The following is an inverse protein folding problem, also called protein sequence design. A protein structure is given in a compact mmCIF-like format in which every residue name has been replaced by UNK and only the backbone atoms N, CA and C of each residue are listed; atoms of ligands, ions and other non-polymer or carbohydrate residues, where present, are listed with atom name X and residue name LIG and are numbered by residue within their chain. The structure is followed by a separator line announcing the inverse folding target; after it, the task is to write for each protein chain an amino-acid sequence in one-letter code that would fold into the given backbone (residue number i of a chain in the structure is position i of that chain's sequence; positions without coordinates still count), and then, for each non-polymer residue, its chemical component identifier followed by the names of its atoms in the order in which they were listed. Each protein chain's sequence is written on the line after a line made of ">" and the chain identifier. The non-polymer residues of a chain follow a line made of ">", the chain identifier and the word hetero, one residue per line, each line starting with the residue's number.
data_IF_868740343597
#
_entry.id   IF_868740343597
#
_cell.length_a   1.000
_cell.length_b   1.000
_cell.length_c   1.000
_cell.angle_alpha   90.00
_cell.angle_beta   90.00
_cell.angle_gamma   90.00
#
_symmetry.space_group_name_H-M   'P 1'
#
loop_
_entity.id
_entity.type
_entity.pdbx_description
1 polymer ?
#
# COMPACT_ATOMS: atom_id res chain seq x y z
N UNK A 1 3.63 -9.32 2.18
CA UNK A 1 3.63 -10.35 1.53
C UNK A 1 4.77 -10.85 0.39
N UNK A 2 4.97 -9.36 -0.74
CA UNK A 2 5.87 -9.94 -1.66
C UNK A 2 7.12 -9.21 -1.97
N UNK A 3 7.09 -8.40 -0.18
CA UNK A 3 8.76 -7.89 0.22
C UNK A 3 9.44 -8.78 0.47
N UNK A 4 8.97 -9.91 1.08
CA UNK A 4 9.50 -10.61 2.30
C UNK A 4 10.00 -11.40 1.02
N UNK A 5 9.30 -12.04 -0.21
CA UNK A 5 9.73 -12.69 -1.41
C UNK A 5 10.98 -12.61 -1.97
N UNK A 6 10.87 -11.68 -2.41
CA UNK A 6 11.98 -10.11 -2.85
C UNK A 6 12.89 -10.82 -2.13
N UNK A 7 12.80 -10.25 -1.18
CA UNK A 7 14.41 -10.23 -0.27
C UNK A 7 14.64 -12.06 -0.04
N UNK A 8 13.98 -12.93 0.26
CA UNK A 8 14.17 -14.57 0.24
C UNK A 8 14.82 -15.47 -0.94
N UNK A 9 14.49 -14.28 -2.23
CA UNK A 9 14.80 -14.70 -3.71
C UNK A 9 16.96 -14.09 -3.68
N UNK A 10 16.40 -12.54 -2.88
CA UNK A 10 17.89 -12.40 -3.10
C UNK A 10 18.92 -13.23 -2.39
N UNK A 11 18.19 -13.84 -1.04
CA UNK A 11 19.28 -14.47 -0.15
C UNK A 11 19.67 -15.71 -0.75
N UNK A 12 19.08 -16.10 -1.66
CA UNK A 12 18.94 -17.95 -2.19
C UNK A 12 20.09 -17.68 -3.63
N UNK A 13 19.76 -16.10 -4.03
CA UNK A 13 20.59 -15.95 -5.31
C UNK A 13 22.19 -15.91 -4.64
N UNK A 14 22.62 -15.29 -3.48
CA UNK A 14 23.47 -14.71 -3.13
C UNK A 14 24.23 -16.25 -2.32
N UNK A 15 23.66 -17.23 -2.11
CA UNK A 15 24.11 -18.43 -1.56
C UNK A 15 24.37 -19.35 -2.86
N UNK A 16 23.71 -19.43 -4.10
CA UNK A 16 23.61 -19.70 -5.44
C UNK A 16 25.29 -19.19 -5.55
N UNK A 17 25.53 -18.14 -5.44
CA UNK A 17 26.73 -17.31 -6.10
C UNK A 17 27.38 -17.74 -7.45
N UNK A 18 26.26 -17.14 -8.42
CA UNK A 18 26.15 -17.39 -9.80
C UNK A 18 27.77 -16.82 -10.21
N UNK A 19 28.36 -15.85 -9.74
CA UNK A 19 29.55 -15.98 -10.33
C UNK A 19 30.62 -17.09 -9.82
N UNK A 20 31.00 -17.65 -8.71
CA UNK A 20 31.65 -18.33 -8.84
C UNK A 20 31.29 -19.80 -9.56
N UNK A 21 30.19 -20.23 -10.03
CA UNK A 21 29.59 -21.31 -10.42
C UNK A 21 29.98 -21.07 -12.17
N UNK A 22 30.33 -19.73 -12.24
CA UNK A 22 30.74 -19.07 -13.61
C UNK A 22 32.11 -19.09 -13.80
N UNK A 23 32.75 -18.74 -12.77
CA UNK A 23 34.12 -19.05 -12.89
C UNK A 23 35.16 -20.51 -13.11
N UNK A 24 33.91 -21.40 -11.95
CA UNK A 24 34.00 -22.52 -12.23
C UNK A 24 33.76 -23.57 -13.22
N UNK A 25 32.56 -22.96 -14.11
CA UNK A 25 32.45 -23.47 -15.55
C UNK A 25 33.36 -22.87 -16.55
N UNK A 26 34.09 -21.92 -16.55
CA UNK A 26 35.16 -21.59 -17.25
C UNK A 26 36.32 -22.50 -17.34
N UNK A 27 36.92 -22.58 -15.72
CA UNK A 27 37.89 -23.49 -15.85
C UNK A 27 37.83 -25.00 -16.38
N UNK A 28 36.56 -25.51 -15.99
CA UNK A 28 35.68 -26.42 -16.56
C UNK A 28 36.14 -26.94 -18.30
N UNK A 29 35.49 -25.69 -19.09
CA UNK A 29 35.11 -25.73 -20.48
C UNK A 29 36.71 -25.54 -20.76
N UNK A 30 37.63 -24.69 -20.25
CA UNK A 30 39.55 -24.72 -20.83
C UNK A 30 39.69 -25.90 -20.78
N UNK A 31 39.71 -26.90 -19.57
CA UNK A 31 40.19 -28.28 -19.37
C UNK A 31 39.53 -29.26 -20.41
N UNK A 32 38.28 -29.14 -20.76
CA UNK A 32 38.02 -29.69 -21.52
C UNK A 32 38.28 -29.73 -23.13
N UNK A 33 38.95 -28.41 -23.48
CA UNK A 33 39.84 -28.31 -24.78
C UNK A 33 41.15 -29.29 -24.62
N UNK A 34 41.51 -29.28 -23.58
CA UNK A 34 42.95 -30.05 -23.70
C UNK A 34 42.66 -31.16 -23.73
N UNK A 35 41.96 -31.89 -22.37
CA UNK A 35 41.20 -33.29 -22.38
C UNK A 35 41.09 -34.02 -23.85
N UNK A 36 39.98 -33.34 -24.55
CA UNK A 36 39.73 -33.72 -26.43
C UNK A 36 41.50 -33.52 -27.38
N UNK A 37 42.24 -32.69 -27.14
CA UNK A 37 43.30 -33.16 -27.64
C UNK A 37 44.07 -34.17 -27.30
N UNK A 38 44.05 -34.51 -25.86
CA UNK A 38 44.93 -35.46 -25.26
C UNK A 38 44.30 -36.89 -25.62
N UNK A 39 42.71 -37.00 -25.60
CA UNK A 39 42.36 -38.22 -26.18
C UNK A 39 42.63 -38.45 -27.29
N UNK A 40 41.72 -37.57 -28.35
CA UNK A 40 42.06 -37.71 -29.93
C UNK A 40 43.72 -38.45 -29.98
N UNK A 41 44.91 -37.51 -29.38
CA UNK A 41 46.21 -37.78 -29.84
C UNK A 41 46.35 -39.21 -28.89
N UNK A 42 46.21 -39.69 -27.81
CA UNK A 42 46.12 -41.23 -27.17
C UNK A 42 45.27 -42.41 -28.10
N UNK A 43 44.26 -41.91 -28.66
CA UNK A 43 43.08 -43.19 -29.82
C UNK A 43 44.23 -43.30 -31.00
N UNK A 44 45.00 -42.25 -31.82
CA UNK A 44 45.59 -42.01 -32.67
C UNK A 44 46.65 -42.97 -32.33
N UNK A 45 46.96 -43.24 -31.21
CA UNK A 45 48.34 -44.48 -30.89
C UNK A 45 47.94 -45.62 -30.40
N UNK A 46 46.97 -45.58 -29.98
CA UNK A 46 46.26 -47.17 -29.65
C UNK A 46 46.04 -47.75 -31.22
N UNK A 47 45.43 -47.08 -32.35
CA UNK A 47 45.32 -47.74 -33.74
C UNK A 47 46.51 -48.14 -34.30
N UNK A 48 47.19 -47.33 -34.28
CA UNK A 48 49.05 -47.21 -34.64
C UNK A 48 49.26 -48.44 -33.64
N UNK A 49 49.74 -48.61 -33.09
CA UNK A 49 49.57 -50.12 -32.24
C UNK A 49 48.63 -51.17 -32.01
N UNK A 50 47.74 -50.69 -32.57
CA UNK A 50 47.06 -52.04 -32.79
C UNK A 50 46.87 -52.56 -34.17
N UNK A 51 47.08 -51.84 -34.77
CA UNK A 51 47.51 -51.85 -36.46
C UNK A 51 49.20 -52.78 -36.53
N UNK A 52 50.20 -52.25 -35.94
CA UNK A 52 51.41 -52.66 -35.85
C UNK A 52 51.15 -54.03 -35.12
N UNK A 53 51.03 -54.33 -33.87
CA UNK A 53 50.14 -55.84 -33.67
C UNK A 53 49.90 -56.60 -34.34
N UNK A 54 48.81 -56.52 -35.36
CA UNK A 54 48.61 -57.39 -36.20
C UNK A 54 49.20 -57.74 -37.53
N UNK A 55 50.18 -56.56 -37.94
CA UNK A 55 51.34 -57.12 -39.11
C UNK A 55 52.27 -58.02 -38.62
N UNK A 56 52.53 -57.91 -37.02
CA UNK A 56 53.51 -59.05 -36.69
C UNK A 56 53.10 -60.06 -35.90
N UNK A 57 51.69 -60.29 -36.35
CA UNK A 57 50.80 -61.34 -35.55
C UNK A 57 51.21 -62.61 -36.65
N UNK A 58 51.26 -63.90 -35.90
CA UNK A 58 51.60 -65.19 -37.07
C UNK A 58 49.75 -65.36 -37.75
N UNK A 59 49.64 -65.83 -38.67
CA UNK A 59 48.36 -66.28 -39.43
C UNK A 59 47.42 -67.25 -38.80
N UNK A 60 48.06 -68.25 -37.87
CA UNK A 60 47.65 -68.91 -36.47
C UNK A 60 46.65 -68.52 -35.73
N UNK A 61 47.45 -67.10 -35.66
CA UNK A 61 46.62 -66.31 -34.44
C UNK A 61 45.73 -64.93 -34.88
N UNK A 62 45.56 -64.88 -36.06
CA UNK A 62 44.77 -63.90 -36.72
C UNK A 62 43.30 -64.04 -36.29
N UNK A 63 42.89 -65.38 -36.35
CA UNK A 63 41.54 -65.62 -36.43
C UNK A 63 41.00 -64.96 -34.95
N UNK A 64 41.83 -64.96 -33.70
CA UNK A 64 41.51 -65.17 -32.56
C UNK A 64 41.66 -63.53 -31.97
N UNK A 65 42.93 -63.14 -32.41
CA UNK A 65 43.20 -61.44 -32.05
C UNK A 65 42.21 -60.68 -33.01
N UNK A 66 42.00 -60.77 -34.30
CA UNK A 66 41.77 -59.98 -35.24
C UNK A 66 39.93 -59.73 -34.40
N UNK A 67 39.21 -60.43 -33.99
CA UNK A 67 37.77 -60.30 -33.83
C UNK A 67 37.82 -59.00 -32.39
N UNK A 68 38.94 -59.63 -31.48
CA UNK A 68 39.26 -59.09 -29.92
C UNK A 68 39.78 -57.69 -30.51
N UNK A 69 40.76 -57.13 -31.43
CA UNK A 69 40.69 -55.62 -31.88
C UNK A 69 39.60 -55.50 -32.32
N UNK A 70 38.86 -55.71 -33.15
CA UNK A 70 37.62 -55.19 -33.57
C UNK A 70 36.89 -54.86 -32.46
N UNK A 71 36.57 -55.63 -31.12
CA UNK A 71 36.10 -55.73 -30.88
C UNK A 71 36.07 -54.48 -29.27
N UNK A 72 37.12 -54.07 -29.26
CA UNK A 72 38.27 -53.22 -28.20
C UNK A 72 37.70 -51.90 -29.24
N UNK A 73 38.14 -51.94 -30.66
CA UNK A 73 38.14 -50.65 -31.57
C UNK A 73 36.24 -50.32 -31.92
N UNK A 74 35.35 -51.39 -31.68
CA UNK A 74 33.91 -50.88 -31.46
C UNK A 74 33.84 -50.47 -30.09
N UNK A 75 34.41 -50.82 -29.36
CA UNK A 75 33.97 -50.19 -27.24
C UNK A 75 34.57 -48.38 -27.57
N UNK A 76 35.96 -48.35 -27.80
CA UNK A 76 36.67 -47.46 -28.28
C UNK A 76 35.77 -46.16 -28.65
N UNK A 77 35.04 -46.71 -30.01
CA UNK A 77 34.45 -45.27 -30.35
C UNK A 77 33.25 -45.40 -30.53
N UNK A 78 32.30 -45.94 -29.55
CA UNK A 78 31.42 -46.06 -29.01
C UNK A 78 31.16 -45.25 -27.19
N UNK A 79 32.87 -45.04 -26.59
CA UNK A 79 33.27 -44.52 -25.81
C UNK A 79 33.35 -42.71 -25.78
N UNK A 80 34.31 -42.89 -26.98
CA UNK A 80 34.56 -41.41 -27.86
C UNK A 80 33.05 -40.75 -28.33
N UNK A 81 32.32 -41.37 -28.72
CA UNK A 81 30.98 -40.52 -29.24
C UNK A 81 30.17 -40.09 -28.08
N UNK A 82 29.86 -41.15 -26.63
CA UNK A 82 29.26 -40.64 -25.69
C UNK A 82 30.38 -39.70 -24.86
N UNK A 83 31.69 -39.63 -25.40
CA UNK A 83 31.99 -38.13 -24.63
C UNK A 83 31.91 -37.12 -25.28
N UNK A 84 31.96 -37.43 -26.76
CA UNK A 84 31.86 -36.05 -27.64
C UNK A 84 30.30 -35.38 -27.03
N UNK A 85 29.25 -36.28 -26.97
CA UNK A 85 27.41 -35.94 -27.03
C UNK A 85 27.71 -34.97 -25.36
N UNK A 86 28.71 -36.12 -24.27
CA UNK A 86 28.49 -34.98 -23.53
C UNK A 86 28.99 -34.04 -23.50
N UNK A 87 30.02 -34.01 -23.39
CA UNK A 87 30.59 -32.47 -23.60
C UNK A 87 30.39 -31.74 -24.37
N UNK A 88 29.54 -32.17 -25.82
CA UNK A 88 28.64 -30.88 -26.31
C UNK A 88 26.90 -30.57 -25.48
N UNK A 89 26.80 -31.35 -24.21
CA UNK A 89 25.95 -31.23 -24.00
C UNK A 89 26.32 -29.93 -22.26
N UNK A 90 27.16 -30.23 -22.12
CA UNK A 90 27.92 -29.45 -21.01
C UNK A 90 28.48 -28.25 -22.04
N UNK A 91 28.82 -28.11 -23.33
CA UNK A 91 29.08 -26.77 -23.45
C UNK A 91 27.47 -26.00 -23.82
N UNK A 92 26.53 -26.76 -24.11
CA UNK A 92 25.52 -26.07 -24.53
C UNK A 92 25.11 -25.67 -23.60
N UNK A 93 24.99 -26.09 -22.22
CA UNK A 93 24.75 -25.51 -21.11
C UNK A 93 25.32 -24.20 -20.69
N UNK A 94 26.67 -24.60 -20.48
CA UNK A 94 27.85 -23.39 -20.36
C UNK A 94 27.74 -22.39 -21.27
N UNK A 95 27.73 -22.48 -22.25
CA UNK A 95 27.24 -20.93 -23.23
C UNK A 95 26.01 -20.09 -22.56
N UNK A 96 24.91 -20.85 -22.55
CA UNK A 96 23.49 -20.44 -21.96
C UNK A 96 23.94 -19.61 -20.56
N UNK A 97 24.84 -20.07 -20.00
CA UNK A 97 25.00 -19.34 -18.22
C UNK A 97 26.22 -18.64 -18.21
N UNK A 98 27.14 -18.25 -18.85
CA UNK A 98 28.17 -17.91 -18.61
C UNK A 98 28.14 -16.48 -19.21
N UNK A 99 27.16 -15.92 -19.69
CA UNK A 99 26.42 -14.40 -20.66
C UNK A 99 25.23 -14.03 -19.36
N UNK A 100 24.89 -14.51 -18.69
CA UNK A 100 23.61 -14.56 -17.60
C UNK A 100 24.50 -13.53 -16.67
N UNK A 101 23.67 -12.53 -16.59
CA UNK A 101 24.44 -10.96 -15.93
C UNK A 101 23.57 -11.58 -14.35
N UNK A 102 24.09 -11.42 -12.98
CA UNK A 102 24.00 -11.37 -11.68
C UNK A 102 22.42 -11.22 -11.74
N UNK A 103 21.61 -11.73 -11.34
CA UNK A 103 20.22 -11.33 -10.35
C UNK A 103 20.25 -10.48 -9.60
N UNK A 104 21.43 -10.70 -8.67
CA UNK A 104 21.44 -9.99 -7.17
C UNK A 104 21.48 -8.86 -7.19
N UNK A 105 21.68 -7.80 -8.00
CA UNK A 105 21.59 -6.49 -7.84
C UNK A 105 20.51 -5.72 -8.27
N UNK A 106 19.39 -6.53 -9.87
CA UNK A 106 18.54 -6.28 -9.91
C UNK A 106 17.66 -6.48 -9.03
N UNK A 107 17.62 -7.65 -8.03
CA UNK A 107 16.78 -8.02 -6.93
C UNK A 107 16.80 -7.35 -5.76
N UNK A 108 18.12 -6.91 -5.46
CA UNK A 108 18.00 -6.24 -4.03
C UNK A 108 17.99 -4.44 -4.32
N UNK A 109 18.02 -4.50 -5.87
CA UNK A 109 16.81 -2.56 -6.33
C UNK A 109 15.51 -2.71 -6.24
N UNK A 110 14.80 -3.88 -6.57
CA UNK A 110 13.19 -4.23 -6.76
C UNK A 110 12.90 -4.41 -4.87
N UNK A 111 13.62 -4.88 -4.11
CA UNK A 111 13.39 -4.74 -2.82
C UNK A 111 13.53 -3.30 -2.31
N UNK A 112 14.44 -2.49 -2.43
CA UNK A 112 14.68 -1.25 -1.83
C UNK A 112 13.31 -0.27 -2.38
N UNK A 113 13.04 -0.64 -3.86
CA UNK A 113 11.78 0.01 -4.17
C UNK A 113 10.59 -0.03 -3.94
N UNK A 114 10.37 -1.50 -3.13
CA UNK A 114 9.44 -1.61 -2.67
C UNK A 114 9.11 -1.48 -1.28
N UNK A 115 10.05 -1.11 -0.83
CA UNK A 115 10.19 -0.33 0.50
C UNK A 115 9.81 1.01 0.72
N UNK A 116 10.54 1.62 -0.41
CA UNK A 116 10.06 2.67 -0.77
C UNK A 116 8.85 3.33 -1.47
N UNK A 117 7.77 2.41 -1.91
CA UNK A 117 6.72 2.07 -2.35
C UNK A 117 6.05 2.10 -1.13
N UNK A 118 6.08 1.17 0.03
CA UNK A 118 5.29 1.34 1.29
C UNK A 118 5.42 2.25 2.16
N UNK A 119 6.24 3.32 2.02
CA UNK A 119 7.14 4.31 2.74
C UNK A 119 5.93 5.77 2.22
N UNK A 120 6.47 5.59 0.81
CA UNK A 120 5.78 6.38 0.23
C UNK A 120 3.87 6.42 0.19
N UNK A 121 2.95 5.31 0.42
CA UNK A 121 1.70 4.95 0.21
C UNK A 121 1.21 5.35 1.40
N UNK A 122 1.95 5.43 2.70
CA UNK A 122 1.83 5.34 4.25
C UNK A 122 1.95 7.24 4.11
N UNK A 123 3.15 7.62 3.17
CA UNK A 123 2.91 9.61 3.78
C UNK A 123 1.46 10.04 3.06
N UNK A 124 1.12 9.14 1.71
CA UNK A 124 0.06 9.63 1.14
C UNK A 124 -1.39 9.80 1.95
N UNK A 125 -1.53 8.47 3.02
CA UNK A 125 -2.59 8.00 3.91
C UNK A 125 -2.58 9.09 4.54
N UNK A 126 -0.92 9.65 5.12
CA UNK A 126 -0.95 10.74 6.30
C UNK A 126 -1.62 11.86 5.53
N UNK A 127 -0.71 12.57 4.17
CA UNK A 127 -1.27 13.82 3.69
C UNK A 127 -2.96 13.81 3.00
N UNK A 128 -3.26 12.73 2.86
CA UNK A 128 -4.87 12.68 2.72
C UNK A 128 -5.69 13.45 4.27
N UNK A 129 -5.34 12.42 5.01
CA UNK A 129 -5.63 12.93 6.34
C UNK A 129 -5.55 14.20 6.55
N UNK A 130 -4.39 14.92 6.17
CA UNK A 130 -4.38 16.69 6.93
C UNK A 130 -4.76 17.09 5.90
N UNK A 131 -5.42 16.69 4.66
CA UNK A 131 -6.37 17.34 3.35
C UNK A 131 -7.74 17.50 4.02
N UNK A 132 -7.78 16.18 4.66
CA UNK A 132 -9.55 16.11 5.18
C UNK A 132 -9.72 17.35 6.44
N UNK A 133 -8.74 16.93 7.27
CA UNK A 133 -8.55 18.06 8.47
C UNK A 133 -8.73 19.23 8.15
N UNK A 134 -7.80 19.96 7.21
CA UNK A 134 -7.74 21.20 6.25
C UNK A 134 -8.94 21.92 6.10
N UNK A 135 -9.91 20.93 5.19
CA UNK A 135 -11.16 20.82 4.83
C UNK A 135 -12.11 21.25 5.67
N UNK A 136 -11.90 20.34 7.02
CA UNK A 136 -12.70 20.37 7.98
C UNK A 136 -12.74 21.82 9.04
N UNK A 137 -11.72 22.47 8.94
CA UNK A 137 -11.20 23.66 9.69
C UNK A 137 -11.94 24.97 8.74
N UNK A 138 -11.27 24.45 7.13
CA UNK A 138 -12.15 25.57 6.61
C UNK A 138 -13.56 25.65 6.04
N UNK A 139 -14.06 24.54 6.67
CA UNK A 139 -15.73 24.35 7.08
C UNK A 139 -15.85 24.36 8.31
N UNK A 140 -15.83 24.51 9.02
CA UNK A 140 -15.83 25.23 10.83
C UNK A 140 -15.45 27.12 10.45
N UNK A 141 -14.77 27.68 9.78
CA UNK A 141 -13.99 28.81 10.03
C UNK A 141 -15.23 29.72 8.87
N UNK A 142 -15.52 29.10 7.62
CA UNK A 142 -17.18 29.36 6.82
C UNK A 142 -18.05 29.40 7.93
N UNK A 143 -18.58 28.25 8.74
CA UNK A 143 -19.61 28.36 9.58
C UNK A 143 -19.43 29.42 11.01
N UNK A 144 -18.62 29.83 11.20
CA UNK A 144 -17.69 30.91 12.23
C UNK A 144 -18.65 32.34 11.51
N UNK A 145 -18.07 32.58 10.56
CA UNK A 145 -18.02 33.27 9.63
C UNK A 145 -19.74 33.72 9.77
N UNK A 146 -20.58 32.92 9.11
CA UNK A 146 -22.02 33.26 9.23
C UNK A 146 -22.61 33.36 10.14
N UNK A 147 -22.05 32.73 11.53
CA UNK A 147 -22.71 33.12 12.64
C UNK A 147 -22.28 34.53 13.27
N UNK A 148 -20.98 35.25 12.57
CA UNK A 148 -20.70 36.18 13.37
C UNK A 148 -21.39 37.41 12.20
N UNK A 149 -22.02 37.04 10.96
CA UNK A 149 -22.62 38.00 10.30
C UNK A 149 -23.94 38.01 11.03
N UNK A 150 -24.15 36.90 11.23
CA UNK A 150 -25.55 36.77 11.93
C UNK A 150 -26.00 37.40 13.38
N UNK A 151 -24.48 37.30 14.47
CA UNK A 151 -24.71 38.02 15.17
C UNK A 151 -25.05 39.61 14.60
N UNK A 152 -24.56 40.06 14.11
CA UNK A 152 -23.88 41.35 13.78
C UNK A 152 -25.09 41.71 13.26
N UNK A 153 -25.81 41.30 12.55
CA UNK A 153 -27.45 42.14 11.74
C UNK A 153 -28.39 41.87 13.14
N UNK A 154 -28.29 41.45 13.96
CA UNK A 154 -28.94 41.15 15.13
C UNK A 154 -28.48 42.30 16.48
N UNK A 155 -27.18 42.19 16.92
CA UNK A 155 -27.20 43.54 16.86
C UNK A 155 -27.84 44.99 16.65
N UNK A 156 -27.68 45.00 15.47
CA UNK A 156 -28.04 46.50 14.41
C UNK A 156 -29.69 46.50 14.97
N UNK A 157 -30.16 45.57 14.83
CA UNK A 157 -31.68 45.14 15.64
C UNK A 157 -31.95 45.77 16.79
N UNK A 158 -31.34 45.42 17.60
CA UNK A 158 -30.99 45.66 19.23
C UNK A 158 -31.07 47.36 19.26
N UNK A 159 -29.87 47.37 18.35
CA UNK A 159 -29.40 49.21 18.57
C UNK A 159 -30.38 50.20 17.94
N UNK A 160 -31.47 49.44 17.09
CA UNK A 160 -31.99 49.91 16.32
C UNK A 160 -33.24 50.19 17.23
N UNK A 161 -34.11 49.00 18.27
CA UNK A 161 -34.95 48.98 19.23
C UNK A 161 -34.66 49.83 20.25
N UNK A 162 -33.63 49.72 20.64
CA UNK A 162 -32.64 50.84 21.94
C UNK A 162 -32.89 52.00 21.84
N UNK A 163 -32.23 52.61 20.38
CA UNK A 163 -32.75 53.52 19.99
C UNK A 163 -34.61 54.67 19.48
N UNK A 164 -35.23 53.32 19.41
CA UNK A 164 -36.86 53.35 19.00
C UNK A 164 -37.33 53.90 20.92
N UNK A 165 -37.00 52.78 21.60
CA UNK A 165 -37.66 53.30 23.08
C UNK A 165 -36.80 54.57 24.06
N UNK A 166 -35.40 54.49 23.69
CA UNK A 166 -34.61 56.14 23.85
C UNK A 166 -35.85 57.16 23.75
N UNK A 167 -36.56 56.70 22.30
CA UNK A 167 -37.16 58.58 21.97
C UNK A 167 -38.52 58.32 22.35
N UNK A 168 -38.88 57.17 22.92
CA UNK A 168 -40.50 56.89 23.31
C UNK A 168 -40.38 57.24 24.72
N UNK A 169 -39.55 57.09 25.66
CA UNK A 169 -39.10 57.57 26.69
C UNK A 169 -38.89 59.20 26.96
N UNK A 170 -38.34 59.70 25.81
CA UNK A 170 -37.77 61.54 25.79
C UNK A 170 -38.83 61.78 26.06
N UNK A 171 -39.68 61.41 24.76
CA UNK A 171 -41.08 62.06 25.09
C UNK A 171 -41.91 61.88 25.84
N UNK A 172 -41.89 60.75 26.41
CA UNK A 172 -42.66 61.06 27.72
C UNK A 172 -42.66 61.84 28.62
N UNK A 173 -40.79 61.98 28.87
CA UNK A 173 -40.14 63.23 29.76
C UNK A 173 -40.82 64.63 29.36
N UNK A 174 -40.84 64.66 28.57
CA UNK A 174 -41.26 66.04 27.07
C UNK A 174 -42.89 65.89 27.27
N UNK A 175 -43.35 65.02 27.72
CA UNK A 175 -44.85 65.29 28.05
C UNK A 175 -44.90 65.08 29.77
N UNK A 176 -44.19 64.92 30.10
CA UNK A 176 -44.68 65.26 31.76
C UNK A 176 -43.70 66.73 31.87
N UNK A 177 -42.94 67.08 31.41
CA UNK A 177 -42.43 68.21 31.12
C UNK A 177 -43.38 69.48 30.88
N UNK A 178 -44.32 69.33 29.87
CA UNK A 178 -45.53 69.84 29.68
C UNK A 178 -46.90 69.36 30.35
N UNK A 179 -47.04 68.48 30.60
CA UNK A 179 -48.07 68.00 31.44
C UNK A 179 -48.58 68.63 32.52
N UNK A 180 -47.18 68.50 33.54
CA UNK A 180 -47.22 69.33 35.06
C UNK A 180 -48.31 70.91 35.00
N UNK A 181 -49.24 71.37 34.16
CA UNK A 181 -50.22 72.24 34.18
C UNK A 181 -51.65 71.92 33.67
N UNK A 182 -51.84 70.80 33.59
CA UNK A 182 -53.37 70.37 32.87
C UNK A 182 -54.05 69.37 33.61
N UNK A 183 -54.92 69.27 34.34
CA UNK A 183 -55.48 68.41 35.13
C UNK A 183 -56.44 67.38 34.28
N UNK A 184 -56.05 65.91 34.54
CA UNK A 184 -57.11 65.01 33.62
C UNK A 184 -57.85 65.09 32.30
N UNK A 185 -57.25 63.72 31.61
CA UNK A 185 -57.54 63.04 31.09
C UNK A 185 -56.80 61.76 30.08
N UNK A 186 -57.91 60.59 30.80
CA UNK A 186 -57.58 59.16 30.36
C UNK A 186 -57.32 59.44 28.15
N UNK A 187 -56.26 59.38 28.24
CA UNK A 187 -56.11 58.79 26.56
C UNK A 187 -55.09 57.43 26.70
N UNK A 188 -56.05 56.31 26.84
CA UNK A 188 -55.90 54.85 26.44
C UNK A 188 -55.40 54.97 24.67
N UNK A 189 -54.39 55.23 24.40
CA UNK A 189 -53.31 54.96 22.83
C UNK A 189 -52.03 55.50 22.99
N UNK A 190 -51.28 54.74 22.97
CA UNK A 190 -49.86 54.58 22.43
C UNK A 190 -48.98 53.43 23.25
N UNK A 191 -48.77 53.68 24.51
CA UNK A 191 -48.02 52.83 25.84
C UNK A 191 -48.61 51.45 25.82
N UNK A 192 -50.26 51.05 26.01
CA UNK A 192 -50.54 50.03 25.93
C UNK A 192 -50.44 49.01 24.73
N UNK A 193 -50.02 49.95 23.62
CA UNK A 193 -49.78 49.50 22.17
C UNK A 193 -48.48 49.14 22.12
N UNK A 194 -47.54 49.74 22.61
CA UNK A 194 -46.24 49.21 22.52
C UNK A 194 -46.19 47.81 23.56
N UNK A 195 -46.38 48.15 24.47
CA UNK A 195 -46.12 47.37 26.06
C UNK A 195 -46.84 45.77 24.91
N UNK A 196 -48.25 45.72 24.55
CA UNK A 196 -48.44 45.02 23.87
C UNK A 196 -47.60 44.08 22.83
N UNK A 197 -47.21 45.02 22.30
CA UNK A 197 -46.23 44.83 20.86
C UNK A 197 -44.77 43.89 21.50
N UNK A 198 -44.24 44.22 22.10
CA UNK A 198 -43.23 43.91 22.93
C UNK A 198 -43.59 42.46 23.84
N UNK A 199 -44.72 42.29 24.34
CA UNK A 199 -45.07 41.42 25.01
C UNK A 199 -45.10 40.34 23.86
N UNK A 200 -45.87 40.40 22.95
CA UNK A 200 -46.05 39.81 21.44
C UNK A 200 -44.74 39.34 20.92
N UNK A 201 -44.08 40.37 20.94
CA UNK A 201 -42.22 40.05 20.35
C UNK A 201 -41.43 39.10 21.55
N UNK A 202 -41.82 39.24 22.89
CA UNK A 202 -41.29 38.25 23.74
C UNK A 202 -41.80 36.89 23.80
N UNK A 203 -43.10 36.51 23.40
CA UNK A 203 -43.69 35.46 23.72
C UNK A 203 -43.15 34.92 22.15
N UNK A 204 -43.05 35.38 21.07
CA UNK A 204 -42.22 35.27 19.47
C UNK A 204 -40.67 34.41 19.98
N UNK A 205 -40.10 35.26 20.86
CA UNK A 205 -38.71 34.95 20.81
C UNK A 205 -38.70 33.60 21.94
N UNK A 206 -39.45 33.20 22.89
CA UNK A 206 -39.42 32.38 23.74
C UNK A 206 -40.60 31.27 22.99
N UNK A 207 -41.03 30.85 22.24
CA UNK A 207 -41.57 30.00 21.19
C UNK A 207 -40.31 29.67 20.19
N UNK A 208 -39.74 30.56 19.49
CA UNK A 208 -38.77 29.97 18.91
C UNK A 208 -37.47 29.38 19.80
N UNK A 209 -37.03 30.14 21.21
CA UNK A 209 -36.20 29.08 21.58
C UNK A 209 -36.82 28.05 21.70
N UNK A 210 -37.91 27.52 22.28
CA UNK A 210 -38.34 26.26 22.37
C UNK A 210 -38.23 25.68 21.32
N UNK A 211 -38.79 25.96 20.21
CA UNK A 211 -38.45 25.04 18.94
C UNK A 211 -37.09 24.73 18.61
N UNK A 212 -35.85 25.95 19.06
CA UNK A 212 -34.25 25.48 18.97
C UNK A 212 -33.81 24.49 19.59
N UNK A 213 -34.86 24.38 20.97
CA UNK A 213 -34.41 23.78 21.88
C UNK A 213 -34.53 22.30 21.54
N UNK A 214 -35.76 22.15 20.93
CA UNK A 214 -36.44 20.38 20.64
C UNK A 214 -35.43 20.49 19.16
N UNK A 215 -34.81 21.44 18.62
CA UNK A 215 -34.48 20.54 17.66
C UNK A 215 -32.86 20.08 18.03
N UNK A 216 -31.80 20.85 18.81
CA UNK A 216 -30.79 20.25 19.20
C UNK A 216 -31.59 19.38 20.59
N UNK A 217 -32.55 19.37 21.08
CA UNK A 217 -32.57 17.54 21.38
C UNK A 217 -32.69 16.61 20.35
N UNK A 218 -33.16 16.37 19.46
CA UNK A 218 -33.15 15.84 18.44
C UNK A 218 -32.08 15.53 17.66
N UNK A 219 -31.26 16.51 17.48
CA UNK A 219 -30.01 16.45 16.87
C UNK A 219 -28.98 15.69 17.87
N UNK A 220 -29.29 15.80 19.08
CA UNK A 220 -28.46 15.14 20.24
C UNK A 220 -28.72 13.75 20.22
N UNK A 221 -30.46 13.07 19.97
CA UNK A 221 -30.75 12.03 20.18
C UNK A 221 -30.35 10.80 18.40
N UNK A 222 -29.84 11.66 17.44
CA UNK A 222 -29.58 11.03 16.05
C UNK A 222 -28.20 11.02 16.57
N UNK A 223 -27.32 11.76 17.12
CA UNK A 223 -26.10 11.73 17.23
C UNK A 223 -25.91 10.42 17.94
N UNK A 224 -26.38 10.15 19.07
CA UNK A 224 -26.52 9.19 20.20
C UNK A 224 -26.82 7.67 19.58
N UNK A 225 -27.86 7.53 18.36
CA UNK A 225 -28.39 6.77 17.38
C UNK A 225 -26.77 6.24 16.32
N UNK A 226 -26.55 7.38 16.47
CA UNK A 226 -25.62 7.10 15.35
C UNK A 226 -23.69 6.58 15.79
N UNK A 227 -24.08 7.07 17.16
CA UNK A 227 -22.29 6.79 18.21
C UNK A 227 -22.80 4.90 18.05
N UNK A 228 -24.19 4.67 18.72
CA UNK A 228 -24.46 3.20 18.71
C UNK A 228 -24.22 2.28 17.31
N UNK A 229 -24.50 2.85 16.23
CA UNK A 229 -24.36 1.96 14.98
C UNK A 229 -23.02 1.78 15.06
N UNK A 230 -22.25 2.88 14.79
CA UNK A 230 -20.85 2.89 14.68
C UNK A 230 -20.23 2.06 16.07
N UNK A 231 -20.57 1.59 17.12
CA UNK A 231 -20.02 1.04 18.10
C UNK A 231 -20.43 -0.55 17.30
N UNK A 232 -21.62 -0.70 17.07
CA UNK A 232 -22.06 -2.04 17.05
C UNK A 232 -21.26 -2.50 15.24
N UNK A 233 -21.00 -1.47 14.54
CA UNK A 233 -20.36 -1.95 13.09
C UNK A 233 -18.63 -2.07 13.93
N UNK A 234 -18.09 -1.09 14.22
CA UNK A 234 -16.89 -1.76 15.06
C UNK A 234 -16.39 -2.83 15.77
N UNK A 235 -17.77 -2.97 16.81
CA UNK A 235 -17.63 -4.89 17.62
C UNK A 235 -17.88 -5.44 16.69
N UNK A 236 -18.81 -5.53 15.19
CA UNK A 236 -19.06 -6.29 14.23
C UNK A 236 -17.48 -6.84 13.20
N UNK A 237 -17.05 -5.73 12.96
CA UNK A 237 -15.64 -5.23 12.23
C UNK A 237 -14.64 -6.38 12.88
N UNK A 238 -14.58 -5.99 14.19
CA UNK A 238 -13.49 -6.65 15.27
C UNK A 238 -13.52 -8.03 15.18
N UNK A 239 -15.06 -8.52 15.23
CA UNK A 239 -15.42 -10.31 15.60
C UNK A 239 -14.76 -10.54 14.20
N UNK A 240 -15.19 -9.78 13.43
CA UNK A 240 -14.62 -11.21 11.72
C UNK A 240 -13.44 -10.50 11.66
N UNK A 241 -12.55 -9.89 11.97
CA UNK A 241 -10.67 -10.06 11.69
C UNK A 241 -10.67 -10.91 12.83
N UNK A 242 -10.97 -11.10 13.88
CA UNK A 242 -10.39 -12.31 15.04
C UNK A 242 -11.22 -13.63 14.43
N UNK A 243 -11.86 -13.63 13.93
CA UNK A 243 -12.60 -15.34 12.96
C UNK A 243 -11.61 -15.46 11.95
N UNK A 244 -11.50 -14.02 11.16
CA UNK A 244 -10.29 -14.49 9.72
C UNK A 244 -9.40 -15.04 10.40
N UNK A 245 -8.35 -14.06 11.74
CA UNK A 245 -7.37 -14.39 12.16
C UNK A 245 -7.16 -16.18 12.64
N UNK A 246 -8.51 -16.45 13.26
CA UNK A 246 -8.37 -18.06 13.85
C UNK A 246 -8.38 -18.86 12.59
N UNK A 247 -9.17 -18.61 11.63
CA UNK A 247 -9.01 -19.17 10.50
C UNK A 247 -7.73 -19.46 9.81
N UNK A 248 -7.25 -18.61 9.33
CA UNK A 248 -5.79 -18.32 9.11
C UNK A 248 -4.85 -18.86 10.11
N UNK A 249 -4.62 -19.31 11.37
CA UNK A 249 -4.05 -20.21 12.32
C UNK A 249 -4.17 -21.22 12.31
N UNK A 250 -5.59 -21.45 11.94
CA UNK A 250 -5.43 -23.09 11.97
C UNK A 250 -5.23 -23.75 10.32
N UNK A 251 -5.64 -22.61 9.63
CA UNK A 251 -4.88 -23.47 8.37
C UNK A 251 -3.50 -23.46 8.59
N UNK A 252 -2.60 -22.42 9.05
CA UNK A 252 -0.94 -22.22 9.08
C UNK A 252 -0.81 -24.00 9.98
N UNK A 253 -1.48 -23.84 10.69
CA UNK A 253 -0.85 -25.23 12.11
C UNK A 253 -1.21 -26.35 11.75
N UNK A 254 -2.45 -26.68 10.44
CA UNK A 254 -2.45 -27.58 9.26
C UNK A 254 -1.86 -27.89 7.91
N UNK A 255 -0.71 -27.07 8.12
CA UNK A 255 0.38 -27.09 7.27
C UNK A 255 1.57 -27.39 7.73
N UNK A 256 1.80 -27.54 8.97
CA UNK A 256 3.02 -27.59 9.52
C UNK A 256 2.90 -29.44 9.81
#
# INVERSE_FOLDING_TARGET
>A
MAAARAGLMCQRWRRFDLQQLQKDLDVAANALASTQHENEQARKKLIEQSDELKRHTPEDLHQHITPLLKGFQSEIDALCERSKESEAAFLSVYKRLIDVPDPVSALEAVQQLQLAVIKMRDVEAENQKLRERLQEYDREVAEVKGQEETISGLREKLESYERLVQRVTKNEDEEEEYGANCTEKERPCESEVVMVEVETANQALEAELVVKQREVERLMEDVLKLQNSLTELSDSTTNQIRELQQQLDSKHALLQ
#
